data_IF_154164040919
#
_entry.id   IF_154164040919
#
_cell.length_a   1.000
_cell.length_b   1.000
_cell.length_c   1.000
_cell.angle_alpha   90.00
_cell.angle_beta   90.00
_cell.angle_gamma   90.00
#
_symmetry.space_group_name_H-M   'P 1'
#
loop_
_entity.id
_entity.type
_entity.pdbx_description
1 polymer ?
#
# COMPACT_ATOMS: atom_id res chain seq x y z
N UNK A 1 30.47 23.61 7.66
CA UNK A 1 30.77 23.25 6.61
C UNK A 1 29.52 22.48 6.66
N UNK A 2 29.16 21.89 6.66
CA UNK A 2 28.00 21.97 6.26
C UNK A 2 27.06 21.40 6.95
N UNK A 3 26.27 21.06 6.12
CA UNK A 3 25.23 20.59 6.06
C UNK A 3 24.91 19.70 6.99
N UNK A 4 25.78 19.18 7.83
CA UNK A 4 25.88 17.93 8.13
C UNK A 4 24.12 17.75 9.19
N UNK A 5 23.85 19.19 9.23
CA UNK A 5 22.53 19.18 10.35
C UNK A 5 21.72 19.42 9.32
N UNK A 6 21.44 19.43 8.29
CA UNK A 6 20.20 18.97 7.27
C UNK A 6 20.44 17.51 7.16
N UNK A 7 21.87 17.16 6.64
CA UNK A 7 21.44 15.51 5.90
C UNK A 7 21.39 14.54 7.60
N UNK A 8 21.47 15.25 9.04
CA UNK A 8 20.81 14.11 9.86
C UNK A 8 19.16 14.47 9.95
N UNK A 9 18.80 15.69 9.75
CA UNK A 9 17.32 15.77 10.03
C UNK A 9 16.83 14.79 9.15
N UNK A 10 17.27 14.96 7.65
CA UNK A 10 16.79 14.52 6.35
C UNK A 10 16.96 12.49 6.98
N UNK A 11 18.11 11.92 7.07
CA UNK A 11 18.20 10.99 7.45
C UNK A 11 17.19 10.21 8.48
N UNK A 12 16.92 11.24 9.57
CA UNK A 12 15.74 10.82 10.69
C UNK A 12 14.65 10.62 10.34
N UNK A 13 14.25 11.20 9.09
CA UNK A 13 13.08 11.41 8.73
C UNK A 13 13.01 10.14 8.07
N UNK A 14 13.54 9.81 7.31
CA UNK A 14 13.86 8.69 6.24
C UNK A 14 13.91 7.39 7.21
N UNK A 15 14.73 7.14 8.44
CA UNK A 15 14.57 6.21 9.46
C UNK A 15 12.97 6.12 9.51
N UNK A 16 12.47 7.45 9.92
CA UNK A 16 10.87 7.14 10.46
C UNK A 16 10.22 6.77 9.45
N UNK A 17 10.24 7.20 8.62
CA UNK A 17 9.79 6.93 7.27
C UNK A 17 9.74 5.55 6.69
N UNK A 18 10.91 4.56 7.02
CA UNK A 18 10.77 3.46 6.65
C UNK A 18 10.70 2.68 7.63
N UNK A 19 10.54 2.78 8.85
CA UNK A 19 9.86 1.94 10.37
C UNK A 19 8.33 1.68 9.58
N UNK A 20 7.77 3.08 9.36
CA UNK A 20 6.45 3.43 9.62
C UNK A 20 5.90 2.47 8.21
N UNK A 21 6.81 2.71 7.03
CA UNK A 21 6.63 1.84 5.99
C UNK A 21 6.15 0.31 6.31
N UNK A 22 7.31 -0.52 6.96
CA UNK A 22 7.23 -1.54 7.39
C UNK A 22 6.21 -2.21 8.45
N UNK A 23 5.53 -1.01 9.44
CA UNK A 23 4.84 -1.10 10.08
C UNK A 23 3.57 -1.25 9.05
N UNK A 24 3.29 -0.46 8.51
CA UNK A 24 2.15 -0.31 7.41
C UNK A 24 1.84 -1.71 6.89
N UNK A 25 3.13 -2.08 6.00
CA UNK A 25 3.15 -3.40 5.33
C UNK A 25 2.66 -4.38 6.19
N UNK A 26 2.87 -4.88 7.49
CA UNK A 26 2.62 -5.81 8.46
C UNK A 26 0.84 -5.59 8.40
N UNK A 27 0.41 -4.16 9.01
CA UNK A 27 -0.97 -3.77 8.94
C UNK A 27 -1.82 -4.52 7.82
N UNK A 28 -1.06 -3.65 6.51
CA UNK A 28 -1.94 -3.70 4.98
C UNK A 28 -2.21 -5.90 4.93
N UNK A 29 -0.96 -6.24 5.15
CA UNK A 29 -0.57 -7.93 4.77
C UNK A 29 -2.02 -8.67 5.63
N UNK A 30 -2.42 -7.86 6.64
CA UNK A 30 -3.76 -8.15 7.15
C UNK A 30 -5.03 -7.91 6.65
N UNK A 31 -5.09 -7.48 6.27
CA UNK A 31 -6.19 -6.65 5.60
C UNK A 31 -6.75 -8.23 4.29
N UNK A 32 -8.22 -8.77 4.04
CA UNK A 32 -8.55 -9.72 3.95
C UNK A 32 -9.38 -9.29 3.11
N UNK A 33 -9.56 -10.16 1.37
CA UNK A 33 -10.67 -9.74 1.01
C UNK A 33 -10.81 -11.02 0.13
N UNK A 34 -12.28 -11.17 -0.25
CA UNK A 34 -12.59 -12.60 -1.39
C UNK A 34 -11.92 -12.07 -2.39
N UNK A 35 -11.30 -12.57 -3.34
CA UNK A 35 -11.04 -12.26 -4.82
C UNK A 35 -11.47 -11.89 -5.83
N UNK A 36 -13.17 -13.05 -5.46
CA UNK A 36 -13.78 -13.44 -6.15
C UNK A 36 -15.57 -12.73 -5.98
N UNK A 37 -15.44 -11.49 -5.21
CA UNK A 37 -16.14 -10.87 -4.74
C UNK A 37 -15.65 -9.50 -4.93
N UNK A 38 -16.68 -8.91 -5.97
CA UNK A 38 -15.90 -7.37 -6.65
C UNK A 38 -16.48 -6.08 -4.95
N UNK A 39 -17.16 -6.71 -4.55
CA UNK A 39 -17.44 -5.42 -3.42
C UNK A 39 -16.56 -6.13 -2.41
N UNK A 40 -16.48 -6.83 -2.05
CA UNK A 40 -14.70 -7.13 -1.26
C UNK A 40 -13.64 -6.74 -1.44
N UNK A 41 -13.18 -7.00 -3.08
CA UNK A 41 -12.29 -6.05 -3.30
C UNK A 41 -12.13 -4.43 -3.47
N UNK A 42 -13.29 -3.95 -3.51
CA UNK A 42 -13.40 -2.28 -3.13
C UNK A 42 -13.12 -2.24 -2.11
N UNK A 43 -13.98 -3.05 -1.46
CA UNK A 43 -13.78 -2.59 -0.08
C UNK A 43 -12.14 -2.48 0.83
N UNK A 44 -11.66 -3.37 0.05
CA UNK A 44 -10.12 -3.85 0.89
C UNK A 44 -9.19 -2.88 0.35
N UNK A 45 -9.50 -2.41 -1.06
CA UNK A 45 -8.74 -1.46 -1.45
C UNK A 45 -8.99 -0.08 -0.90
N UNK A 46 -9.89 0.38 -0.68
CA UNK A 46 -10.67 1.58 0.50
C UNK A 46 -10.35 1.32 1.84
N UNK A 47 -10.06 0.79 2.39
CA UNK A 47 -9.46 0.21 3.89
C UNK A 47 -8.27 0.49 3.69
N UNK A 48 -7.31 -0.19 2.55
CA UNK A 48 -5.77 -0.25 2.32
C UNK A 48 -5.80 0.94 2.15
N UNK A 49 -6.75 1.96 1.33
CA UNK A 49 -5.86 3.55 0.89
C UNK A 49 -6.35 4.32 2.57
N UNK A 50 -6.85 4.06 3.55
CA UNK A 50 -7.50 4.96 4.46
C UNK A 50 -6.51 4.73 5.47
N UNK A 51 -5.97 3.20 5.66
CA UNK A 51 -4.66 3.15 6.81
C UNK A 51 -3.42 3.81 6.12
N UNK A 52 -3.21 3.47 4.75
CA UNK A 52 -1.87 4.50 4.68
C UNK A 52 -1.73 6.10 4.43
N UNK A 53 -3.06 6.78 4.36
CA UNK A 53 -3.47 8.18 4.50
C UNK A 53 -3.53 8.20 5.98
N UNK A 54 -4.32 7.86 6.89
CA UNK A 54 -3.84 7.63 8.05
C UNK A 54 -2.37 7.86 8.57
N UNK A 55 -1.60 6.77 8.51
CA UNK A 55 -0.52 6.25 8.81
C UNK A 55 0.48 7.49 8.17
N UNK A 56 0.38 7.96 7.56
CA UNK A 56 1.35 9.35 6.59
C UNK A 56 0.74 10.71 7.11
N UNK A 57 -0.49 10.70 7.60
CA UNK A 57 -1.06 12.06 7.79
C UNK A 57 -0.17 13.16 8.35
N UNK A 58 0.85 12.44 9.62
CA UNK A 58 1.42 13.26 10.17
C UNK A 58 2.73 14.16 8.82
N UNK A 59 2.67 13.79 7.92
CA UNK A 59 3.91 14.24 6.77
C UNK A 59 3.25 14.86 5.37
N UNK A 60 2.15 15.16 5.90
CA UNK A 60 1.41 15.71 4.36
C UNK A 60 2.33 16.33 3.93
N UNK A 61 3.23 17.20 4.75
CA UNK A 61 3.75 18.47 4.32
C UNK A 61 5.04 17.84 3.18
N UNK A 62 5.42 17.01 3.68
CA UNK A 62 6.68 16.02 3.05
C UNK A 62 6.56 15.17 2.02
N UNK A 63 7.06 15.93 0.61
CA UNK A 63 7.11 15.24 -0.52
C UNK A 63 7.82 13.75 -0.53
N UNK A 64 8.91 13.61 -0.06
CA UNK A 64 9.30 12.29 -0.29
C UNK A 64 8.14 11.43 0.98
N UNK A 65 7.23 11.55 2.03
CA UNK A 65 6.68 11.11 2.48
C UNK A 65 5.24 10.78 1.49
N UNK A 66 4.68 11.83 1.13
CA UNK A 66 3.90 11.59 -0.13
C UNK A 66 4.08 10.52 -0.76
N UNK A 67 5.26 10.91 -1.80
CA UNK A 67 5.62 9.60 -2.94
C UNK A 67 5.66 8.21 -2.49
N UNK A 68 5.71 8.55 -1.09
CA UNK A 68 6.07 6.87 -0.44
C UNK A 68 4.86 6.36 0.37
N UNK A 69 4.01 7.70 0.29
CA UNK A 69 2.49 6.87 0.45
C UNK A 69 1.87 6.12 -0.68
N UNK A 70 1.71 7.24 -1.44
CA UNK A 70 1.56 7.01 -3.25
C UNK A 70 1.50 6.04 -3.87
N UNK A 71 3.53 5.64 -3.09
CA UNK A 71 4.15 4.29 -4.17
C UNK A 71 2.84 2.86 -2.97
N UNK A 72 3.38 3.16 -1.95
CA UNK A 72 2.49 1.72 -1.17
C UNK A 72 1.23 1.28 -1.45
N UNK A 73 0.41 2.68 -1.45
CA UNK A 73 -1.46 2.59 -1.98
C UNK A 73 -1.08 2.23 -3.93
N UNK A 74 -0.23 2.28 -4.69
CA UNK A 74 -0.16 1.82 -6.24
C UNK A 74 -0.22 0.49 -6.02
N UNK A 75 1.31 -0.13 -5.08
CA UNK A 75 1.30 -1.61 -5.42
C UNK A 75 0.72 -2.28 -4.37
N UNK A 76 -0.36 -1.57 -3.37
CA UNK A 76 -1.25 -2.59 -2.88
C UNK A 76 -2.23 -3.35 -3.69
N UNK A 77 -2.71 -1.90 -3.99
CA UNK A 77 -4.22 -1.60 -4.62
C UNK A 77 -3.85 -2.98 -6.35
N UNK A 78 -2.78 -2.66 -6.61
CA UNK A 78 -2.07 -3.64 -7.88
C UNK A 78 -1.92 -4.98 -7.69
N UNK A 79 -1.67 -5.32 -6.39
CA UNK A 79 -1.80 -6.88 -5.67
C UNK A 79 -3.29 -7.18 -5.58
N UNK A 80 -3.79 -6.24 -4.93
CA UNK A 80 -5.49 -6.47 -4.79
C UNK A 80 -6.31 -6.68 -6.02
N UNK A 81 -5.42 -6.03 -7.04
CA UNK A 81 -6.44 -6.30 -8.40
C UNK A 81 -5.95 -7.67 -9.02
N UNK A 82 -4.72 -7.83 -9.44
CA UNK A 82 -4.13 -8.81 -9.65
C UNK A 82 -4.32 -10.34 -9.31
N UNK A 83 -5.00 -10.28 -8.13
CA UNK A 83 -5.64 -11.70 -7.24
C UNK A 83 -6.80 -11.29 -7.69
N UNK A 84 -7.66 -10.19 -7.63
CA UNK A 84 -9.02 -10.79 -8.29
C UNK A 84 -9.13 -11.08 -9.87
N UNK A 85 -7.93 -10.52 -10.43
CA UNK A 85 -8.34 -10.70 -11.98
C UNK A 85 -7.34 -12.55 -12.10
N UNK A 86 -6.70 -12.52 -11.40
CA UNK A 86 -6.26 -14.28 -11.28
C UNK A 86 -6.94 -15.19 -10.82
N UNK A 87 -8.37 -14.76 -10.16
CA UNK A 87 -9.21 -15.52 -9.69
C UNK A 87 -10.55 -15.88 -10.84
N UNK A 88 -11.07 -14.41 -11.32
CA UNK A 88 -11.11 -14.46 -12.49
C UNK A 88 -10.85 -15.09 -13.87
N UNK A 89 -9.50 -15.31 -14.15
CA UNK A 89 -9.36 -16.32 -14.90
C UNK A 89 -9.00 -17.41 -14.73
N UNK A 90 -9.31 -17.84 -13.43
CA UNK A 90 -8.55 -18.89 -13.34
C UNK A 90 -10.38 -19.87 -13.23
N UNK A 91 -11.35 -18.80 -12.80
CA UNK A 91 -12.38 -19.68 -12.87
C UNK A 91 -13.10 -19.84 -14.33
N UNK A 92 -12.84 -18.73 -15.00
CA UNK A 92 -12.61 -19.05 -16.49
C UNK A 92 -12.31 -20.02 -17.12
N UNK A 93 -11.06 -20.49 -17.39
CA UNK A 93 -10.67 -21.20 -17.69
C UNK A 93 -11.11 -22.83 -17.52
N UNK A 94 -11.56 -22.83 -16.08
CA UNK A 94 -11.91 -24.39 -15.56
C UNK A 94 -13.15 -24.25 -16.51
N UNK A 95 -14.20 -23.02 -16.85
CA UNK A 95 -15.30 -23.80 -17.53
C UNK A 95 -14.96 -24.17 -18.89
N UNK A 96 -13.90 -23.27 -19.42
CA UNK A 96 -13.45 -23.36 -20.66
C UNK A 96 -12.81 -24.60 -21.53
N UNK A 97 -12.15 -25.57 -19.75
CA UNK A 97 -12.14 -27.09 -20.22
C UNK A 97 -13.21 -27.69 -20.46
N UNK A 98 -14.08 -27.42 -20.16
CA UNK A 98 -15.58 -28.33 -20.26
C UNK A 98 -16.14 -28.35 -21.80
#
# INVERSE_FOLDING_TARGET
>A
MFEIKGLDKLTKTLDELQKLSAELNGELGAIQSDAQNAESVKQAIAEMEAMVDNKFEGYSSNSVAVNMANSIKSSFRQMIEDKANKASVEATEITELK
#
